data_IF_814110084235
#
_entry.id   IF_814110084235
#
_cell.length_a   1.000
_cell.length_b   1.000
_cell.length_c   1.000
_cell.angle_alpha   90.00
_cell.angle_beta   90.00
_cell.angle_gamma   90.00
#
_symmetry.space_group_name_H-M   'P 1'
#
loop_
_entity.id
_entity.type
_entity.pdbx_description
1 polymer ?
#
# COMPACT_ATOMS: atom_id res chain seq x y z
N UNK A 1 17.84 -2.13 4.40
CA UNK A 1 17.25 -1.58 3.62
C UNK A 1 16.75 -0.14 2.77
N UNK A 2 17.59 0.37 3.18
CA UNK A 2 17.71 2.06 2.42
C UNK A 2 18.26 1.17 0.95
N UNK A 3 19.40 0.75 0.95
CA UNK A 3 20.31 0.89 -0.39
C UNK A 3 19.30 0.33 -1.28
N UNK A 4 18.36 -1.10 -1.06
CA UNK A 4 17.09 -1.82 -1.91
C UNK A 4 16.50 -1.02 -2.94
N UNK A 5 16.19 0.15 -1.54
CA UNK A 5 14.84 1.16 -1.78
C UNK A 5 15.46 2.21 -2.99
N UNK A 6 16.45 2.28 -2.81
CA UNK A 6 17.77 3.42 -3.08
C UNK A 6 17.77 2.78 -4.76
N UNK A 7 18.39 1.55 -4.75
CA UNK A 7 18.41 0.41 -5.90
C UNK A 7 17.47 0.69 -6.85
N UNK A 8 16.10 0.47 -6.02
CA UNK A 8 15.31 0.22 -6.33
C UNK A 8 14.27 0.97 -7.73
N UNK A 9 14.34 2.82 -6.92
CA UNK A 9 14.44 3.64 -7.21
C UNK A 9 15.06 4.08 -8.55
N UNK A 10 16.35 3.92 -8.34
CA UNK A 10 17.38 4.29 -9.17
C UNK A 10 17.30 3.76 -10.28
N UNK A 11 16.94 2.04 -10.74
CA UNK A 11 16.61 1.20 -11.49
C UNK A 11 15.51 2.14 -12.25
N UNK A 12 14.07 2.17 -11.50
CA UNK A 12 13.16 2.93 -12.18
C UNK A 12 13.06 4.61 -12.63
N UNK A 13 14.17 5.02 -12.20
CA UNK A 13 13.74 6.54 -12.76
C UNK A 13 14.98 6.20 -14.17
N UNK A 14 16.08 5.06 -13.90
CA UNK A 14 16.74 5.26 -15.40
C UNK A 14 16.24 4.46 -16.72
N UNK A 15 15.01 3.37 -15.64
CA UNK A 15 14.29 2.85 -17.26
C UNK A 15 13.42 4.26 -17.36
N UNK A 16 13.20 4.78 -16.80
CA UNK A 16 12.01 5.63 -17.11
C UNK A 16 12.65 6.87 -18.31
N UNK A 17 13.42 7.54 -17.66
CA UNK A 17 14.99 7.89 -18.91
C UNK A 17 15.08 7.46 -19.94
N UNK A 18 15.40 6.08 -19.86
CA UNK A 18 15.59 5.54 -20.89
C UNK A 18 14.47 5.68 -22.16
N UNK A 19 13.26 5.33 -21.85
CA UNK A 19 12.00 5.13 -22.15
C UNK A 19 11.68 6.81 -22.91
N UNK A 20 11.68 7.71 -22.38
CA UNK A 20 11.85 9.47 -23.21
C UNK A 20 12.74 9.99 -24.22
N UNK A 21 13.82 9.11 -23.59
CA UNK A 21 15.32 9.53 -24.52
C UNK A 21 14.98 8.72 -25.95
N UNK A 22 14.76 7.15 -25.78
CA UNK A 22 14.23 6.49 -26.79
C UNK A 22 12.78 7.01 -27.61
N UNK A 23 11.79 7.66 -27.10
CA UNK A 23 10.92 8.31 -27.36
C UNK A 23 11.12 9.37 -28.07
N UNK A 24 11.72 10.42 -27.60
CA UNK A 24 12.07 11.28 -28.49
C UNK A 24 13.03 11.28 -29.33
N UNK A 25 13.94 10.06 -29.54
CA UNK A 25 14.60 9.66 -30.85
C UNK A 25 13.71 9.02 -31.79
N UNK A 26 12.85 8.15 -31.28
CA UNK A 26 11.76 7.39 -32.58
C UNK A 26 10.49 7.12 -31.81
N UNK A 27 9.50 8.05 -32.14
CA UNK A 27 8.55 8.31 -31.68
C UNK A 27 7.48 7.02 -31.83
N UNK A 28 7.14 6.61 -33.70
CA UNK A 28 6.33 5.64 -34.09
C UNK A 28 6.95 4.14 -33.82
N UNK A 29 7.94 4.18 -33.55
CA UNK A 29 8.67 2.45 -33.10
C UNK A 29 8.26 2.18 -31.22
N UNK A 30 8.95 3.39 -30.63
CA UNK A 30 8.99 3.48 -29.27
C UNK A 30 7.23 2.97 -28.92
N UNK A 31 6.21 3.71 -29.49
CA UNK A 31 4.95 3.37 -28.85
C UNK A 31 4.29 2.23 -29.03
N UNK A 32 5.15 1.75 -30.03
CA UNK A 32 4.32 0.51 -29.78
C UNK A 32 4.82 -0.99 -29.48
N UNK A 33 6.33 -0.46 -29.28
CA UNK A 33 7.30 -1.14 -27.96
C UNK A 33 6.90 -1.21 -26.86
N UNK A 34 6.45 0.04 -26.31
CA UNK A 34 5.92 0.15 -24.88
C UNK A 34 4.55 -0.27 -24.42
N UNK A 35 3.35 -0.49 -25.71
CA UNK A 35 2.54 -1.11 -25.55
C UNK A 35 2.02 -2.70 -25.57
N UNK A 36 2.85 -3.26 -26.30
CA UNK A 36 3.37 -4.80 -26.15
C UNK A 36 4.29 -5.01 -24.95
N UNK A 37 4.83 -4.33 -24.20
CA UNK A 37 6.27 -4.64 -23.78
C UNK A 37 5.01 -4.70 -22.03
N UNK A 38 3.90 -3.64 -22.05
CA UNK A 38 2.93 -3.15 -20.71
C UNK A 38 2.22 -3.80 -20.73
N UNK A 39 1.46 -4.89 -21.80
CA UNK A 39 0.40 -6.06 -21.99
C UNK A 39 1.05 -7.06 -21.87
N UNK A 40 2.54 -7.37 -21.86
CA UNK A 40 3.07 -8.46 -21.73
C UNK A 40 3.46 -8.49 -19.56
N UNK A 41 3.82 -7.67 -19.19
CA UNK A 41 4.00 -7.05 -17.70
C UNK A 41 3.17 -7.46 -17.07
N UNK A 42 1.56 -6.79 -17.73
CA UNK A 42 0.59 -6.79 -16.77
C UNK A 42 -0.21 -8.57 -16.48
N UNK A 43 0.42 -9.11 -18.20
CA UNK A 43 -0.03 -10.39 -18.23
C UNK A 43 0.82 -11.85 -16.89
N UNK A 44 1.97 -11.10 -17.19
CA UNK A 44 3.11 -11.96 -16.25
C UNK A 44 2.55 -11.29 -15.14
N UNK A 45 2.17 -10.63 -14.66
CA UNK A 45 1.87 -10.07 -13.50
C UNK A 45 0.43 -10.71 -13.12
N UNK A 46 -0.11 -10.79 -13.49
CA UNK A 46 -1.80 -11.55 -12.88
C UNK A 46 -1.65 -13.12 -13.25
N UNK A 47 -0.57 -13.88 -13.68
CA UNK A 47 -0.46 -14.75 -13.80
C UNK A 47 0.66 -15.61 -12.46
N UNK A 48 1.27 -13.93 -12.00
CA UNK A 48 2.34 -14.34 -11.06
C UNK A 48 1.08 -14.01 -9.05
N UNK A 49 -0.03 -13.37 -9.89
CA UNK A 49 -1.05 -13.16 -8.52
C UNK A 49 -1.60 -14.77 -8.44
N UNK A 50 -2.01 -15.46 -10.00
CA UNK A 50 -2.77 -16.70 -9.76
C UNK A 50 -2.22 -18.17 -9.17
N UNK A 51 -1.06 -17.86 -8.54
CA UNK A 51 0.27 -18.46 -8.15
C UNK A 51 -0.03 -18.52 -6.37
N UNK A 52 -0.77 -16.73 -6.06
CA UNK A 52 -0.72 -16.65 -4.52
C UNK A 52 -1.68 -17.84 -3.93
N UNK A 53 -2.80 -18.13 -4.86
CA UNK A 53 -3.64 -19.17 -4.28
C UNK A 53 -2.91 -20.69 -4.03
N UNK A 54 -1.92 -21.47 -4.98
CA UNK A 54 -1.52 -22.32 -4.24
C UNK A 54 -0.52 -22.12 -3.36
N UNK A 55 0.42 -21.33 -2.85
CA UNK A 55 1.20 -20.78 -1.73
C UNK A 55 0.35 -20.51 -0.66
N UNK A 56 -1.07 -19.88 -0.84
CA UNK A 56 -1.99 -19.72 0.36
C UNK A 56 -2.13 -21.00 0.87
N UNK A 57 -2.40 -22.02 -0.09
CA UNK A 57 -2.83 -23.32 0.53
C UNK A 57 -1.96 -23.90 1.10
N UNK A 58 -0.43 -24.04 0.52
CA UNK A 58 0.60 -24.73 1.29
C UNK A 58 0.73 -23.90 2.49
N UNK A 59 1.16 -22.69 2.52
CA UNK A 59 0.77 -22.14 4.06
C UNK A 59 0.16 -22.34 5.32
N UNK A 60 -1.11 -22.63 4.79
CA UNK A 60 -2.12 -23.29 5.51
C UNK A 60 -2.06 -24.32 6.00
N UNK A 61 -1.08 -25.32 5.22
CA UNK A 61 -0.49 -26.92 5.20
C UNK A 61 0.88 -26.28 6.59
N UNK A 62 1.19 -25.29 6.59
CA UNK A 62 2.78 -25.39 7.04
C UNK A 62 2.16 -24.64 8.61
N UNK A 63 1.17 -24.85 8.70
CA UNK A 63 0.37 -23.99 10.10
C UNK A 63 0.96 -24.89 11.30
N UNK A 64 0.73 -26.13 11.24
CA UNK A 64 0.79 -26.82 12.67
C UNK A 64 2.30 -27.09 13.11
N UNK A 65 3.34 -26.43 12.65
CA UNK A 65 4.98 -26.59 12.87
C UNK A 65 4.85 -25.62 13.84
N UNK A 66 5.26 -25.75 15.02
CA UNK A 66 5.57 -25.11 16.68
C UNK A 66 6.71 -23.70 16.08
N UNK A 67 7.29 -23.67 14.82
CA UNK A 67 8.66 -22.65 14.68
C UNK A 67 6.99 -21.49 14.03
N UNK A 68 6.13 -22.11 13.48
CA UNK A 68 5.09 -21.23 12.66
C UNK A 68 4.40 -20.34 13.69
N UNK A 69 3.72 -21.10 15.00
CA UNK A 69 2.78 -20.80 15.68
C UNK A 69 3.22 -19.43 16.37
N UNK A 70 5.10 -19.64 17.10
CA UNK A 70 5.65 -18.48 17.83
C UNK A 70 5.91 -17.40 17.35
N UNK A 71 6.44 -17.42 15.99
CA UNK A 71 6.88 -15.98 15.13
C UNK A 71 5.44 -15.27 14.47
N UNK A 72 4.42 -16.38 14.22
CA UNK A 72 2.99 -15.99 13.36
C UNK A 72 3.45 -15.07 12.00
N UNK A 73 4.78 -14.99 11.44
CA UNK A 73 5.13 -14.96 10.05
C UNK A 73 3.99 -15.23 8.91
N UNK A 74 3.91 -16.58 8.89
CA UNK A 74 2.13 -16.79 8.37
C UNK A 74 1.50 -15.88 7.95
N UNK A 75 0.59 -14.87 8.97
CA UNK A 75 -0.07 -14.00 8.81
C UNK A 75 -0.36 -12.92 8.39
N UNK A 76 1.12 -12.66 8.27
CA UNK A 76 1.52 -11.33 7.47
C UNK A 76 1.70 -12.15 6.04
N UNK A 77 2.28 -12.34 5.45
CA UNK A 77 2.44 -13.26 4.41
C UNK A 77 1.31 -13.43 3.61
N UNK A 78 0.27 -14.22 4.17
CA UNK A 78 -0.97 -14.61 3.97
C UNK A 78 -2.26 -13.29 3.63
N UNK A 79 -1.81 -12.29 4.42
CA UNK A 79 -2.86 -11.10 4.32
C UNK A 79 -2.10 -10.32 3.24
N UNK A 80 -0.61 -10.45 3.30
CA UNK A 80 -0.22 -9.83 2.06
C UNK A 80 -0.16 -10.33 0.37
N UNK A 81 -0.59 -11.64 0.74
CA UNK A 81 -0.74 -12.14 -0.74
C UNK A 81 -2.36 -11.90 -1.00
N UNK A 82 -3.12 -12.06 -0.12
CA UNK A 82 -5.12 -11.67 0.02
C UNK A 82 -4.47 -10.30 -0.64
N UNK A 83 -4.27 -9.35 -0.20
CA UNK A 83 -3.97 -8.01 -0.69
C UNK A 83 -3.90 -8.11 -2.18
N UNK A 84 -2.60 -8.37 -2.30
CA UNK A 84 -2.16 -7.72 -3.54
C UNK A 84 -2.38 -8.71 -4.66
N UNK A 85 -3.50 -9.98 -4.17
CA UNK A 85 -4.30 -10.57 -5.17
C UNK A 85 -5.93 -9.86 -5.33
N UNK A 86 -6.41 -8.97 -4.47
CA UNK A 86 -7.36 -8.65 -4.82
C UNK A 86 -7.31 -7.24 -5.44
N UNK A 87 -5.98 -6.30 -5.36
CA UNK A 87 -5.82 -5.42 -5.61
C UNK A 87 -5.76 -5.62 -7.01
N UNK A 88 -4.79 -6.37 -7.86
CA UNK A 88 -4.82 -6.78 -9.03
C UNK A 88 -6.09 -7.22 -9.77
N UNK A 89 -6.83 -8.11 -9.06
CA UNK A 89 -8.01 -8.18 -9.50
C UNK A 89 -9.05 -7.54 -9.57
N UNK A 90 -9.02 -6.07 -8.97
CA UNK A 90 -9.80 -5.06 -9.52
C UNK A 90 -8.97 -3.63 -10.45
N UNK A 91 -7.54 -3.94 -10.01
CA UNK A 91 -6.86 -2.75 -11.18
C UNK A 91 -6.78 -3.39 -12.87
N UNK A 92 -6.72 -4.42 -12.79
CA UNK A 92 -6.22 -5.18 -13.96
C UNK A 92 -7.48 -4.93 -15.10
N UNK A 93 -8.77 -5.06 -14.65
CA UNK A 93 -9.63 -4.48 -15.64
C UNK A 93 -9.82 -3.37 -15.83
N UNK A 94 -9.95 -2.54 -14.83
CA UNK A 94 -9.59 -0.61 -14.81
C UNK A 94 -8.54 -0.27 -16.04
N UNK A 95 -7.50 -1.02 -15.96
CA UNK A 95 -6.43 -0.66 -17.38
C UNK A 95 -7.25 -1.27 -18.39
N UNK A 96 -7.95 -2.29 -18.38
CA UNK A 96 -7.93 -2.77 -19.81
C UNK A 96 -8.71 -1.97 -20.28
N UNK A 97 -10.14 -1.76 -19.97
CA UNK A 97 -10.86 -1.10 -20.14
C UNK A 97 -10.42 0.59 -20.62
N UNK A 98 -9.28 1.04 -19.77
CA UNK A 98 -8.80 2.58 -20.01
C UNK A 98 -7.95 2.68 -21.64
N UNK A 99 -6.77 0.97 -21.36
CA UNK A 99 -6.34 0.72 -22.77
C UNK A 99 -7.43 0.89 -24.35
N UNK A 100 -8.63 0.16 -24.26
CA UNK A 100 -9.30 0.04 -25.35
C UNK A 100 -10.23 1.57 -25.71
N UNK A 101 -9.90 2.18 -25.17
CA UNK A 101 -9.59 3.61 -25.55
C UNK A 101 -8.98 4.42 -26.12
N UNK A 102 -9.49 4.95 -27.31
CA UNK A 102 -8.52 5.87 -28.12
C UNK A 102 -7.94 6.90 -27.82
N UNK A 103 -8.70 8.02 -27.31
CA UNK A 103 -8.28 8.97 -26.15
C UNK A 103 -7.59 9.32 -25.17
N UNK A 104 -6.78 8.39 -24.73
CA UNK A 104 -5.87 7.66 -23.48
C UNK A 104 -4.91 7.05 -23.76
N UNK A 105 -4.38 6.22 -25.07
CA UNK A 105 -3.30 5.37 -24.84
C UNK A 105 -1.84 5.42 -24.63
N UNK A 106 -1.43 6.86 -24.63
CA UNK A 106 -0.44 6.73 -24.10
C UNK A 106 -0.40 7.12 -22.49
N UNK A 107 -1.73 7.48 -21.95
CA UNK A 107 -1.55 8.50 -20.41
C UNK A 107 -1.80 7.49 -19.89
N UNK A 108 -2.76 5.78 -20.44
CA UNK A 108 -2.86 4.96 -19.41
C UNK A 108 -1.28 3.52 -18.91
N UNK A 109 -0.75 3.86 -19.81
CA UNK A 109 1.00 3.23 -19.42
C UNK A 109 1.57 4.17 -18.26
N UNK A 110 1.46 5.19 -18.28
CA UNK A 110 2.19 6.06 -17.15
C UNK A 110 1.30 5.64 -15.88
N UNK A 111 -0.07 6.32 -15.66
CA UNK A 111 -0.73 5.78 -15.10
C UNK A 111 -0.73 4.21 -14.58
N UNK A 112 -0.19 3.03 -15.01
CA UNK A 112 -0.68 1.72 -14.77
C UNK A 112 0.61 1.66 -13.72
N UNK A 113 2.15 2.00 -14.27
CA UNK A 113 3.23 1.96 -13.62
C UNK A 113 3.07 2.64 -12.31
N UNK A 114 2.39 4.07 -12.24
CA UNK A 114 2.88 5.06 -11.33
C UNK A 114 1.81 4.43 -10.13
N UNK A 115 0.72 3.95 -10.31
CA UNK A 115 -0.17 3.31 -9.05
C UNK A 115 0.54 2.06 -8.63
N UNK A 116 1.18 0.85 -9.79
CA UNK A 116 1.95 -0.32 -9.31
C UNK A 116 3.11 0.42 -8.03
N UNK A 117 4.06 1.36 -8.62
CA UNK A 117 4.74 1.92 -8.12
C UNK A 117 4.35 2.76 -6.37
N UNK A 118 3.37 3.33 -6.13
CA UNK A 118 3.15 3.94 -5.24
C UNK A 118 2.36 2.77 -4.24
N UNK A 119 1.02 2.10 -4.64
CA UNK A 119 0.20 1.32 -4.18
C UNK A 119 0.81 0.08 -3.55
N UNK A 120 2.01 -0.58 -4.43
CA UNK A 120 2.28 -1.64 -3.75
C UNK A 120 3.46 -1.43 -2.54
N UNK A 121 4.45 -0.59 -2.35
CA UNK A 121 4.60 -0.28 -0.51
C UNK A 121 3.54 0.26 0.09
N UNK A 122 2.61 1.06 -0.22
CA UNK A 122 1.65 1.21 0.61
C UNK A 122 0.79 0.22 1.12
N UNK A 123 0.03 -1.01 0.38
CA UNK A 123 -0.14 -1.83 0.93
C UNK A 123 0.75 -3.27 1.37
N UNK A 124 1.99 -2.88 1.31
CA UNK A 124 2.89 -3.62 2.09
C UNK A 124 2.62 -3.17 3.84
N UNK A 125 2.99 -1.81 3.93
CA UNK A 125 2.93 -1.45 5.04
C UNK A 125 1.48 -1.42 5.68
N UNK A 126 0.63 -0.77 4.76
CA UNK A 126 -0.86 -1.43 5.98
C UNK A 126 -1.05 -2.61 6.37
N UNK A 127 -0.91 -3.88 5.73
CA UNK A 127 -0.54 -5.24 6.01
C UNK A 127 0.13 -5.19 6.97
N UNK A 128 1.35 -4.94 6.88
CA UNK A 128 2.62 -4.73 7.94
C UNK A 128 1.83 -4.21 9.42
N UNK A 129 1.15 -3.07 9.29
CA UNK A 129 0.88 -2.52 10.13
C UNK A 129 -0.65 -3.36 11.06
N UNK A 130 -1.64 -3.71 10.21
CA UNK A 130 -2.42 -4.61 10.55
C UNK A 130 -2.06 -5.96 10.90
N UNK A 131 -1.44 -6.65 10.63
CA UNK A 131 -0.63 -8.40 11.22
C UNK A 131 -0.13 -7.86 12.20
N UNK A 132 0.35 -6.53 12.58
CA UNK A 132 1.04 -6.36 14.35
C UNK A 132 -0.17 -5.49 15.35
N UNK A 133 -0.45 -6.57 15.85
CA UNK A 133 -1.91 -6.44 17.32
C UNK A 133 -1.50 -5.46 18.15
N UNK A 134 -0.14 -5.15 18.24
CA UNK A 134 0.45 -3.88 19.03
C UNK A 134 -0.38 -2.33 18.53
N UNK A 135 0.63 -2.63 16.88
CA UNK A 135 0.60 -1.56 16.35
C UNK A 135 -0.71 -0.92 15.92
N UNK A 136 -1.52 -2.08 15.63
CA UNK A 136 -3.30 -1.76 15.31
C UNK A 136 -3.56 -1.15 16.62
N UNK A 137 -3.29 -1.85 17.97
CA UNK A 137 -3.81 -1.63 18.98
C UNK A 137 -3.68 0.65 19.37
N UNK A 138 -2.37 0.43 18.65
CA UNK A 138 -1.61 1.71 19.63
C UNK A 138 -2.36 2.85 17.93
N UNK A 139 -2.47 2.64 16.87
CA UNK A 139 -3.07 3.46 15.76
C UNK A 139 -4.86 3.43 16.31
N UNK A 140 -5.34 2.41 16.79
CA UNK A 140 -6.91 2.70 17.34
C UNK A 140 -6.91 3.72 18.49
N UNK A 141 -6.45 3.65 19.48
CA UNK A 141 -6.17 4.64 20.82
C UNK A 141 -5.86 6.11 20.14
N UNK A 142 -5.31 5.96 19.13
CA UNK A 142 -4.45 7.24 18.81
C UNK A 142 -5.72 8.26 17.72
N UNK A 143 -6.12 7.05 17.07
CA UNK A 143 -7.41 7.34 16.45
C UNK A 143 -8.90 7.74 17.08
N UNK A 144 -8.86 7.09 17.94
CA UNK A 144 -9.96 7.49 19.01
C UNK A 144 -9.82 8.53 20.07
N UNK A 145 -8.14 8.88 20.39
CA UNK A 145 -8.14 10.23 20.89
C UNK A 145 -8.04 11.27 20.04
N UNK A 146 -8.22 11.33 19.17
CA UNK A 146 -8.58 12.26 17.87
C UNK A 146 -9.35 12.66 17.66
N UNK A 147 -9.78 11.47 17.17
CA UNK A 147 -11.82 12.14 17.14
C UNK A 147 -12.47 12.44 18.24
N UNK A 148 -12.44 11.89 19.62
CA UNK A 148 -12.66 12.36 20.61
C UNK A 148 -12.28 14.01 21.12
N UNK A 149 -11.32 14.38 20.56
CA UNK A 149 -11.00 15.50 21.26
C UNK A 149 -11.53 16.37 20.05
N UNK A 150 -12.44 16.60 19.92
CA UNK A 150 -13.86 17.69 19.35
C UNK A 150 -14.62 18.17 20.40
N UNK A 151 -14.08 19.18 20.57
CA UNK A 151 -14.51 20.42 21.72
C UNK A 151 -14.92 20.18 23.13
N UNK A 152 -13.49 19.96 23.88
CA UNK A 152 -13.87 20.10 25.24
C UNK A 152 -12.97 21.17 25.29
N UNK A 153 -14.41 22.96 24.88
CA UNK A 153 -13.47 23.96 25.41
C UNK A 153 -13.41 24.13 27.07
N UNK A 154 -12.40 23.46 27.64
CA UNK A 154 -12.57 23.72 29.18
C UNK A 154 -13.44 24.85 29.36
N UNK A 155 -14.60 25.44 30.11
CA UNK A 155 -14.91 26.98 30.55
C UNK A 155 -13.08 27.19 31.86
N UNK A 156 -13.11 28.30 31.88
CA UNK A 156 -11.86 28.91 32.32
C UNK A 156 -12.56 28.70 33.92
N UNK A 157 -12.62 27.51 34.48
CA UNK A 157 -12.75 28.40 35.77
C UNK A 157 -11.61 28.39 36.47
N UNK A 158 -11.55 29.73 37.19
CA UNK A 158 -11.04 30.97 37.68
C UNK A 158 -10.43 29.90 39.01
N UNK A 159 -9.08 29.73 39.59
CA UNK A 159 -8.75 29.26 40.50
C UNK A 159 -8.68 29.35 41.86
N UNK A 160 -10.06 30.50 42.01
CA UNK A 160 -10.41 31.37 42.99
C UNK A 160 -11.96 30.74 44.01
N UNK A 161 -11.85 29.55 43.51
CA UNK A 161 -13.35 28.64 44.14
C UNK A 161 -12.65 27.63 44.83
N UNK A 162 -11.46 26.77 45.26
CA UNK A 162 -10.98 26.01 45.98
C UNK A 162 -10.78 26.93 47.27
N UNK A 163 -10.06 27.93 47.06
CA UNK A 163 -9.42 28.56 48.40
C UNK A 163 -10.98 28.91 49.26
N UNK A 164 -11.95 29.60 48.99
CA UNK A 164 -13.03 30.37 49.56
C UNK A 164 -13.70 29.02 50.75
N UNK A 165 -13.75 28.19 50.04
CA UNK A 165 -14.38 26.74 51.11
C UNK A 165 -13.63 26.53 52.27
N UNK A 166 -12.34 26.84 51.99
CA UNK A 166 -11.67 26.48 53.80
C UNK A 166 -11.61 27.42 54.24
N UNK A 167 -12.10 28.67 53.92
CA UNK A 167 -12.10 29.62 55.12
C UNK A 167 -12.88 29.72 56.39
N UNK A 168 -14.33 28.97 56.03
CA UNK A 168 -15.62 29.07 56.06
C UNK A 168 -15.99 27.85 56.90
N UNK A 169 -15.23 27.46 57.57
CA UNK A 169 -14.97 26.03 58.73
C UNK A 169 -14.07 26.49 59.95
N UNK A 170 -13.33 27.59 60.27
CA UNK A 170 -12.81 27.97 61.90
C UNK A 170 -13.96 28.83 62.63
#
# INVERSE_FOLDING_TARGET
MNLIIILAYGASFLEYALIVYLHYKFPQSTSLFSHIYNISLQAFLVASAALYVPIFISIKKLGNLASAQINKPQRFVALQLIVIASEKLILVPVFIYIAMKPSHQDAYIVHTKLVDLLLTPVLTQITYLCCNRRNVMALWKTLKTKCCKSNALYPNVPSNYMERVETTQQ
#
